data_IF_072582250963
#
_entry.id   IF_072582250963
#
_cell.length_a   1.000
_cell.length_b   1.000
_cell.length_c   1.000
_cell.angle_alpha   90.00
_cell.angle_beta   90.00
_cell.angle_gamma   90.00
#
_symmetry.space_group_name_H-M   'P 1'
#
loop_
_entity.id
_entity.type
_entity.pdbx_description
1 polymer ?
#
# COMPACT_ATOMS: atom_id res chain seq x y z
N UNK A 1 -4.95 3.36 -4.29
CA UNK A 1 -6.19 2.30 -4.02
C UNK A 1 -5.74 1.04 -4.43
N UNK A 2 -6.14 -0.38 -3.48
CA UNK A 2 -6.24 -1.23 -3.63
C UNK A 2 -7.69 -1.86 -3.55
N UNK A 3 -8.51 -2.65 -4.25
CA UNK A 3 -10.16 -3.17 -4.15
C UNK A 3 -9.71 -4.42 -3.92
N UNK A 4 -10.62 -4.66 -2.08
CA UNK A 4 -10.84 -6.07 -2.27
C UNK A 4 -12.10 -7.10 -3.09
N UNK A 5 -11.38 -8.12 -2.98
CA UNK A 5 -12.52 -9.45 -3.85
C UNK A 5 -13.44 -9.54 -2.72
N UNK A 6 -14.02 -8.65 -1.86
CA UNK A 6 -15.32 -9.00 -0.64
C UNK A 6 -15.88 -7.34 -0.45
N UNK A 7 -17.33 -7.48 -1.25
CA UNK A 7 -17.84 -6.50 -0.57
C UNK A 7 -18.98 -6.48 0.79
N UNK A 8 -19.41 -5.96 1.44
CA UNK A 8 -20.05 -5.41 2.88
C UNK A 8 -21.48 -5.80 1.95
N UNK A 9 -22.35 -6.74 2.91
CA UNK A 9 -23.58 -7.36 2.82
C UNK A 9 -24.34 -6.15 2.13
N UNK A 10 -24.25 -5.36 1.99
CA UNK A 10 -25.14 -4.66 0.74
C UNK A 10 -24.24 -3.61 -0.50
N UNK A 11 -23.60 -4.52 -0.76
CA UNK A 11 -22.35 -4.69 -2.05
C UNK A 11 -21.58 -3.36 -2.19
N UNK A 12 -21.36 -2.33 -1.45
CA UNK A 12 -20.38 -1.36 -1.12
C UNK A 12 -18.85 -2.47 -0.88
N UNK A 13 -18.09 -2.26 -2.38
CA UNK A 13 -17.04 -2.62 -2.29
C UNK A 13 -15.82 -1.91 -1.12
N UNK A 14 -15.00 -3.00 -0.23
CA UNK A 14 -13.73 -2.37 0.53
C UNK A 14 -12.81 -2.04 -0.50
N UNK A 15 -12.14 -0.76 0.01
CA UNK A 15 -10.97 -0.54 -0.25
C UNK A 15 -9.92 -0.48 0.67
N UNK A 16 -8.77 -0.23 0.41
CA UNK A 16 -7.40 0.06 0.87
C UNK A 16 -6.33 1.31 0.00
N UNK A 17 -6.54 2.64 0.71
CA UNK A 17 -5.67 3.53 -0.17
C UNK A 17 -4.54 3.48 0.41
N UNK A 18 -3.49 2.98 0.09
CA UNK A 18 -2.20 3.32 0.69
C UNK A 18 -1.16 4.76 0.24
N UNK A 19 -1.12 5.09 1.32
CA UNK A 19 -0.70 6.62 1.18
C UNK A 19 0.97 6.86 1.32
N UNK A 20 1.28 5.80 2.19
CA UNK A 20 3.00 4.98 2.89
C UNK A 20 3.08 4.04 2.52
N UNK A 21 4.43 3.96 2.49
CA UNK A 21 4.81 2.36 2.88
C UNK A 21 6.35 2.29 3.20
N UNK A 22 6.96 1.47 4.18
CA UNK A 22 8.25 1.63 4.79
C UNK A 22 8.57 -0.22 5.09
N UNK A 23 10.19 -0.10 4.86
CA UNK A 23 10.21 -1.25 5.06
C UNK A 23 11.23 -1.19 6.81
N UNK A 24 10.44 -1.79 7.94
CA UNK A 24 10.61 -2.11 9.28
C UNK A 24 11.39 -3.59 9.63
N UNK A 25 12.41 -3.59 10.65
CA UNK A 25 12.51 -4.38 11.91
C UNK A 25 11.49 -4.83 12.74
N UNK A 26 10.82 -6.11 11.97
CA UNK A 26 10.19 -7.05 13.46
C UNK A 26 11.11 -8.09 14.10
N UNK A 27 12.16 -7.53 15.15
CA UNK A 27 12.88 -9.06 15.95
C UNK A 27 13.93 -9.23 14.84
N UNK A 28 14.00 -10.34 13.54
CA UNK A 28 14.84 -10.52 13.11
C UNK A 28 14.57 -10.35 11.68
N UNK A 29 13.16 -9.89 11.78
CA UNK A 29 12.77 -10.17 10.18
C UNK A 29 12.76 -8.47 9.09
N UNK A 30 12.35 -8.35 7.96
CA UNK A 30 12.53 -7.37 7.61
C UNK A 30 11.19 -7.54 7.00
N UNK A 31 9.98 -6.42 7.60
CA UNK A 31 8.36 -6.33 7.27
C UNK A 31 8.21 -5.23 6.37
N UNK A 32 7.14 -5.48 5.66
CA UNK A 32 6.15 -3.77 5.25
C UNK A 32 5.72 -3.22 5.68
N UNK A 33 5.71 -1.94 6.26
CA UNK A 33 4.45 -1.40 7.31
C UNK A 33 3.40 -0.08 6.31
N UNK A 34 2.77 -0.79 5.79
CA UNK A 34 1.79 0.57 5.16
C UNK A 34 0.92 1.12 6.06
N UNK A 35 0.60 2.60 5.72
CA UNK A 35 -0.28 3.30 6.04
C UNK A 35 -0.89 3.77 4.87
N UNK A 36 -2.43 3.60 5.36
CA UNK A 36 -3.69 4.31 4.43
C UNK A 36 -4.79 4.45 5.27
N UNK A 37 -5.49 4.55 4.37
CA UNK A 37 -7.28 4.79 4.87
C UNK A 37 -7.24 3.26 4.09
N UNK A 38 -8.52 2.67 4.87
CA UNK A 38 -9.34 1.69 4.92
C UNK A 38 -11.25 1.92 4.51
N UNK A 39 -11.82 1.76 3.47
CA UNK A 39 -13.15 1.96 3.59
C UNK A 39 -14.26 1.31 2.57
N UNK A 40 -15.50 1.71 2.48
CA UNK A 40 -16.47 1.28 2.12
C UNK A 40 -17.27 2.46 1.60
N UNK A 41 -16.78 3.24 1.60
CA UNK A 41 -17.57 4.69 0.94
C UNK A 41 -18.29 5.33 1.96
N UNK A 42 -18.86 4.44 2.79
CA UNK A 42 -19.49 5.14 4.13
C UNK A 42 -18.85 5.06 5.14
N UNK A 43 -17.70 4.80 5.54
CA UNK A 43 -16.80 4.84 6.49
C UNK A 43 -15.46 4.92 5.74
N UNK A 44 -14.59 6.02 6.18
CA UNK A 44 -12.85 5.95 6.30
C UNK A 44 -12.45 5.71 7.22
N UNK A 45 -11.44 5.11 7.65
CA UNK A 45 -10.62 5.07 8.52
C UNK A 45 -9.10 4.86 8.39
N UNK A 46 -8.62 5.29 9.33
CA UNK A 46 -6.71 4.86 8.99
C UNK A 46 -6.59 3.89 9.47
N UNK A 47 -5.15 3.29 8.76
CA UNK A 47 -5.19 2.27 8.98
C UNK A 47 -3.41 1.37 9.10
N UNK A 48 -2.75 1.12 10.30
CA UNK A 48 -1.30 0.34 9.76
C UNK A 48 -1.37 -0.92 9.25
N UNK A 49 -0.75 -1.42 8.45
CA UNK A 49 -1.34 -2.66 7.89
C UNK A 49 0.74 -3.19 7.87
N UNK A 50 0.93 -4.26 8.87
CA UNK A 50 1.90 -4.96 8.57
C UNK A 50 2.34 -6.15 8.22
N UNK A 51 3.02 -6.40 7.30
CA UNK A 51 3.31 -7.16 6.21
C UNK A 51 4.53 -8.00 6.23
N UNK A 52 4.61 -9.15 7.12
CA UNK A 52 5.74 -10.30 7.45
C UNK A 52 5.21 -11.76 7.24
N UNK A 53 5.62 -12.65 8.17
CA UNK A 53 4.64 -13.90 8.34
C UNK A 53 3.34 -13.70 8.58
N UNK A 54 3.25 -12.66 8.97
CA UNK A 54 1.51 -12.54 8.92
C UNK A 54 1.15 -10.98 8.53
N UNK A 55 -0.15 -11.10 7.84
CA UNK A 55 -0.51 -9.87 7.77
C UNK A 55 -1.28 -9.26 9.24
N UNK A 56 -1.09 -8.01 9.94
CA UNK A 56 -1.37 -7.53 11.29
C UNK A 56 -2.07 -6.04 10.78
N UNK A 57 -3.41 -6.19 11.02
CA UNK A 57 -4.26 -4.64 10.57
C UNK A 57 -4.21 -3.68 12.18
N UNK A 58 -3.85 -2.45 12.13
CA UNK A 58 -3.69 -2.06 13.07
C UNK A 58 -5.29 -0.78 12.53
N UNK A 59 -6.52 -0.83 13.27
CA UNK A 59 -7.46 0.71 13.34
C UNK A 59 -6.87 1.77 13.63
N UNK A 60 -6.40 2.56 13.37
CA UNK A 60 -6.22 3.86 14.28
C UNK A 60 -7.20 4.58 14.87
N UNK A 61 -8.60 4.18 14.38
CA UNK A 61 -9.49 5.04 14.90
C UNK A 61 -10.40 4.60 15.70
N UNK A 62 -10.20 3.27 16.31
CA UNK A 62 -10.14 2.67 17.79
C UNK A 62 -9.75 3.07 18.43
N UNK A 63 -9.33 4.62 18.64
CA UNK A 63 -8.46 5.39 19.49
C UNK A 63 -9.26 6.75 19.38
N UNK A 64 -9.21 7.30 18.15
CA UNK A 64 -9.82 8.44 17.60
C UNK A 64 -11.39 8.25 17.32
N UNK A 65 -11.69 7.64 16.89
CA UNK A 65 -13.13 7.53 16.79
C UNK A 65 -14.11 5.76 17.05
N UNK A 66 -13.84 5.17 18.03
CA UNK A 66 -14.82 4.01 18.69
C UNK A 66 -16.33 3.93 18.02
N UNK A 67 -16.72 4.66 17.69
CA UNK A 67 -18.08 5.01 17.46
C UNK A 67 -18.28 4.42 16.05
N UNK A 68 -17.48 5.57 15.32
CA UNK A 68 -17.69 5.20 13.91
C UNK A 68 -16.98 3.71 13.71
N UNK A 69 -15.83 3.45 14.00
CA UNK A 69 -15.06 2.16 13.83
C UNK A 69 -16.63 1.07 14.05
N UNK A 70 -17.09 1.10 15.40
CA UNK A 70 -18.07 -0.08 15.48
C UNK A 70 -19.04 0.02 14.73
N UNK A 71 -19.69 0.93 14.06
CA UNK A 71 -21.15 0.56 13.27
C UNK A 71 -20.24 0.58 11.91
N UNK A 72 -19.25 0.82 11.33
CA UNK A 72 -18.33 -0.64 10.09
C UNK A 72 -18.60 -1.51 10.61
N UNK A 73 -17.65 -2.07 11.68
CA UNK A 73 -17.97 -3.28 11.95
C UNK A 73 -19.23 -4.38 11.90
N UNK A 74 -20.21 -3.53 12.21
CA UNK A 74 -21.59 -4.00 12.47
C UNK A 74 -22.03 -4.18 10.81
N UNK A 75 -21.42 -4.01 10.30
CA UNK A 75 -21.43 -3.76 8.71
C UNK A 75 -21.12 -4.82 7.83
N UNK A 76 -19.54 -4.99 8.60
CA UNK A 76 -18.76 -6.00 7.97
C UNK A 76 -17.68 -6.40 8.79
N UNK A 77 -17.83 -7.85 9.17
CA UNK A 77 -17.02 -8.38 10.52
C UNK A 77 -15.47 -8.18 10.04
N UNK A 78 -14.88 -7.50 11.58
CA UNK A 78 -13.45 -7.23 11.23
C UNK A 78 -12.52 -8.24 11.21
N UNK A 79 -13.20 -9.93 11.03
CA UNK A 79 -12.40 -11.02 10.67
C UNK A 79 -12.30 -10.53 9.24
N UNK A 80 -13.36 -10.37 8.47
CA UNK A 80 -13.59 -10.34 7.08
C UNK A 80 -12.91 -9.06 6.45
N UNK A 81 -12.75 -8.26 6.76
CA UNK A 81 -11.85 -7.25 6.25
C UNK A 81 -10.25 -7.48 6.81
N UNK A 82 -9.50 -7.93 7.87
CA UNK A 82 -8.59 -8.56 7.56
C UNK A 82 -8.41 -9.35 6.64
N UNK A 83 -9.16 -10.46 6.28
CA UNK A 83 -8.82 -10.81 5.45
C UNK A 83 -8.96 -10.69 4.14
N UNK A 84 -9.17 -10.01 3.85
CA UNK A 84 -9.71 -9.15 2.83
C UNK A 84 -8.67 -8.10 2.12
N UNK A 85 -7.97 -7.51 3.54
CA UNK A 85 -6.26 -6.87 3.13
C UNK A 85 -5.58 -7.75 3.17
N UNK A 86 -5.58 -9.09 3.64
CA UNK A 86 -4.17 -9.81 3.41
C UNK A 86 -4.09 -10.53 2.48
N UNK A 87 -5.24 -10.66 1.47
CA UNK A 87 -5.89 -11.43 0.32
C UNK A 87 -5.80 -10.81 -0.66
N UNK A 88 -5.70 -9.57 -0.40
CA UNK A 88 -5.29 -7.98 -1.56
C UNK A 88 -4.21 -7.52 -1.61
N UNK A 89 -3.42 -7.61 -0.50
CA UNK A 89 -2.13 -7.35 -0.68
C UNK A 89 -0.67 -8.91 -0.87
N UNK A 90 -1.54 -9.98 -0.55
CA UNK A 90 -0.11 -10.96 -1.03
C UNK A 90 -0.29 -10.79 -2.41
N UNK A 91 -0.78 -10.22 -3.14
CA UNK A 91 -0.35 -9.83 -4.96
C UNK A 91 0.34 -8.79 -4.86
N UNK A 92 0.69 -8.20 -4.25
CA UNK A 92 1.17 -7.22 -4.03
C UNK A 92 2.61 -7.06 -4.51
N UNK A 93 3.69 -6.23 -5.04
CA UNK A 93 5.14 -6.12 -5.04
C UNK A 93 5.22 -5.17 -5.07
N UNK A 94 5.99 -4.84 -3.51
CA UNK A 94 6.46 -3.27 -3.57
C UNK A 94 7.60 -3.16 -3.94
N UNK A 95 8.21 -1.80 -5.01
CA UNK A 95 9.43 -1.54 -5.16
C UNK A 95 9.99 -0.51 -4.40
N UNK A 96 11.36 -1.50 -4.30
CA UNK A 96 12.36 -0.41 -3.64
C UNK A 96 13.54 -0.01 -4.20
N UNK A 97 13.11 1.62 -3.72
CA UNK A 97 14.65 2.18 -4.76
C UNK A 97 15.46 2.08 -3.95
N UNK A 98 16.77 1.10 -5.02
CA UNK A 98 18.28 1.48 -4.78
C UNK A 98 18.59 2.44 -5.01
N UNK A 99 18.65 4.02 -4.43
CA UNK A 99 19.32 5.02 -4.83
C UNK A 99 20.69 4.72 -3.61
N UNK A 100 21.68 4.76 -3.46
CA UNK A 100 23.19 4.95 -3.03
C UNK A 100 22.99 6.32 -2.51
N UNK A 101 22.70 6.03 -1.31
CA UNK A 101 22.61 7.40 -0.53
C UNK A 101 23.92 8.06 -0.54
N UNK A 102 24.16 9.04 -0.60
CA UNK A 102 25.82 10.11 -0.58
C UNK A 102 25.87 9.68 1.17
N UNK A 103 25.24 9.65 1.87
CA UNK A 103 25.54 9.08 3.21
C UNK A 103 25.69 7.65 3.55
N UNK A 104 26.10 6.53 2.52
CA UNK A 104 26.12 5.24 2.98
C UNK A 104 25.26 4.44 3.37
N UNK A 105 24.51 4.65 3.97
CA UNK A 105 22.79 3.97 4.09
C UNK A 105 22.21 3.58 3.24
N UNK A 106 22.05 2.81 3.10
CA UNK A 106 20.66 2.03 1.85
C UNK A 106 19.51 2.70 2.75
N UNK A 107 18.52 3.58 1.77
CA UNK A 107 17.57 3.86 2.35
C UNK A 107 16.40 3.15 1.69
N UNK A 108 16.29 1.67 2.10
CA UNK A 108 15.08 1.00 1.50
C UNK A 108 13.37 1.62 1.62
N UNK A 109 13.41 2.46 0.70
CA UNK A 109 12.58 3.53 0.81
C UNK A 109 11.55 2.91 -0.44
N UNK A 110 10.66 2.28 -0.26
CA UNK A 110 9.31 1.86 -1.17
C UNK A 110 8.81 3.49 -1.60
N UNK A 111 8.90 2.96 -2.92
CA UNK A 111 8.78 4.01 -4.02
C UNK A 111 7.24 3.89 -4.51
N UNK A 112 6.69 3.11 -4.60
CA UNK A 112 5.51 2.42 -4.93
C UNK A 112 5.24 0.98 -5.41
N UNK A 113 4.44 0.56 -5.55
CA UNK A 113 4.00 -0.86 -5.81
C UNK A 113 3.73 -1.12 -7.21
N UNK A 114 3.69 -2.09 -7.38
CA UNK A 114 2.06 -3.04 -8.39
C UNK A 114 1.30 -4.18 -8.06
N UNK A 115 -0.06 -3.62 -8.18
CA UNK A 115 -0.62 -4.84 -8.68
C UNK A 115 -1.27 -5.42 -9.81
N UNK A 116 -1.93 -5.78 -9.60
CA UNK A 116 -2.53 -6.49 -11.17
C UNK A 116 -2.58 -6.22 -12.34
N UNK A 117 -3.23 -4.31 -11.84
CA UNK A 117 -3.78 -3.65 -12.91
C UNK A 117 -2.59 -2.20 -12.77
N UNK A 118 -1.79 -2.68 -12.44
CA UNK A 118 -0.06 -2.10 -12.78
C UNK A 118 0.58 -1.43 -12.05
N UNK A 119 1.73 -0.42 -12.43
CA UNK A 119 2.31 0.06 -11.18
C UNK A 119 1.70 1.43 -11.19
N UNK A 120 1.86 1.44 -9.28
CA UNK A 120 1.17 2.74 -8.81
C UNK A 120 2.29 3.46 -7.55
N UNK A 121 2.54 4.63 -8.30
CA UNK A 121 3.99 5.08 -7.64
C UNK A 121 3.29 5.54 -6.18
N UNK A 122 4.16 5.22 -4.97
CA UNK A 122 3.98 6.46 -3.80
C UNK A 122 4.32 7.70 -4.01
N UNK A 123 3.77 8.80 -3.32
CA UNK A 123 4.36 10.01 -3.40
C UNK A 123 5.41 9.98 -2.79
N UNK A 124 7.11 10.15 -2.74
CA UNK A 124 7.45 10.39 -1.83
C UNK A 124 7.52 11.28 -0.75
N UNK A 125 7.83 10.74 0.64
CA UNK A 125 7.05 11.37 2.04
C UNK A 125 8.44 12.03 2.22
N UNK A 126 8.77 12.90 1.56
CA UNK A 126 10.07 14.23 1.46
C UNK A 126 9.30 15.52 1.14
N UNK A 127 8.70 16.71 1.65
CA UNK A 127 7.87 17.71 1.76
C UNK A 127 8.17 18.36 0.74
N UNK A 128 7.30 19.45 0.14
CA UNK A 128 7.42 20.96 -0.80
C UNK A 128 8.69 20.77 -1.72
N UNK A 129 7.98 19.74 -2.65
CA UNK A 129 9.26 20.55 -3.67
C UNK A 129 8.61 19.82 -5.32
N UNK A 130 7.78 19.81 -6.35
CA UNK A 130 7.58 19.41 -7.47
C UNK A 130 8.91 18.73 -7.88
N UNK A 131 8.99 17.45 -8.45
CA UNK A 131 9.31 16.87 -9.20
C UNK A 131 8.32 15.71 -9.64
N UNK A 132 7.73 16.30 -11.08
CA UNK A 132 6.89 15.15 -12.04
C UNK A 132 7.73 13.86 -12.63
N UNK A 133 7.90 13.28 -11.83
CA UNK A 133 8.26 11.98 -12.92
C UNK A 133 7.81 11.43 -14.11
N UNK A 134 8.24 12.28 -15.07
CA UNK A 134 7.81 12.12 -16.64
C UNK A 134 8.39 10.13 -16.84
N UNK A 135 7.43 9.28 -17.41
CA UNK A 135 7.04 8.41 -17.44
C UNK A 135 7.84 8.34 -19.04
N UNK A 136 9.41 7.94 -18.69
CA UNK A 136 10.31 7.55 -19.83
C UNK A 136 9.53 6.45 -20.97
N UNK A 137 8.94 6.42 -22.31
CA UNK A 137 8.82 6.02 -22.85
C UNK A 137 10.22 5.85 -23.61
N UNK A 138 10.16 4.25 -23.55
CA UNK A 138 11.38 3.38 -24.23
C UNK A 138 11.21 3.62 -25.86
N UNK A 139 12.26 4.19 -26.46
CA UNK A 139 12.68 4.28 -27.60
C UNK A 139 12.95 3.22 -28.09
N UNK A 140 12.77 3.12 -29.24
CA UNK A 140 12.62 1.50 -29.82
C UNK A 140 14.33 1.64 -30.57
N UNK A 141 15.18 0.35 -29.92
CA UNK A 141 16.61 1.01 -30.29
C UNK A 141 16.84 0.52 -32.01
N UNK A 142 17.45 1.29 -32.75
CA UNK A 142 18.03 1.20 -34.41
C UNK A 142 18.35 -0.10 -33.90
N UNK A 143 18.62 -1.59 -34.70
CA UNK A 143 19.39 -2.32 -34.77
C UNK A 143 20.22 -2.21 -36.46
N UNK A 144 21.11 -1.66 -36.44
CA UNK A 144 22.42 -2.03 -37.85
C UNK A 144 22.89 -2.98 -36.90
N UNK A 145 23.21 -4.24 -38.06
CA UNK A 145 23.74 -4.57 -39.48
C UNK A 145 23.72 -6.15 -39.83
N UNK A 146 23.62 -6.71 -40.76
CA UNK A 146 24.01 -7.06 -41.71
C UNK A 146 23.69 -8.09 -42.58
N UNK A 147 23.90 -8.33 -43.60
CA UNK A 147 24.23 -8.79 -44.58
C UNK A 147 23.82 -8.13 -46.14
#
# INVERSE_FOLDING_TARGET
MVWFNRAEAKGRGLYLDIHHAETRRNGRETIFALSGTLGDGGFEGEVLVELGSRVEVTFADAWLDPGSLELFFARVPREAVEEGVAEALHSIRFCLADFPALTGVVRNAVVGYRCEDGWIPLGSAAGHGGYSLGVAEAAPSRARRAV
#
